data_IF_578924927918
#
_entry.id   IF_578924927918
#
_cell.length_a   1.000
_cell.length_b   1.000
_cell.length_c   1.000
_cell.angle_alpha   90.00
_cell.angle_beta   90.00
_cell.angle_gamma   90.00
#
_symmetry.space_group_name_H-M   'P 1'
#
loop_
_entity.id
_entity.type
_entity.pdbx_description
1 polymer ?
#
# COMPACT_ATOMS: atom_id res chain seq x y z
N UNK A 1 31.24 38.74 -16.46
CA UNK A 1 31.29 38.97 -17.79
C UNK A 1 30.05 37.96 -18.46
N UNK A 2 28.92 38.26 -19.17
CA UNK A 2 28.52 37.87 -19.81
C UNK A 2 28.48 37.23 -21.10
N UNK A 3 28.62 35.64 -21.93
CA UNK A 3 28.71 35.80 -23.13
C UNK A 3 27.41 35.52 -24.29
N UNK A 4 27.19 36.33 -25.09
CA UNK A 4 25.67 36.62 -25.70
C UNK A 4 25.22 35.06 -27.01
N UNK A 5 24.19 34.39 -26.36
CA UNK A 5 24.02 32.97 -27.00
C UNK A 5 23.68 32.84 -28.66
N UNK A 6 23.79 34.23 -28.98
CA UNK A 6 23.30 34.51 -30.19
C UNK A 6 25.05 35.09 -31.03
N UNK A 7 26.00 35.40 -30.88
CA UNK A 7 26.58 36.27 -31.52
C UNK A 7 28.14 35.58 -30.78
N UNK A 8 28.06 35.12 -29.26
CA UNK A 8 29.24 34.86 -28.66
C UNK A 8 29.80 35.56 -28.17
N UNK A 9 29.69 36.60 -28.29
CA UNK A 9 31.11 38.12 -27.89
C UNK A 9 30.24 37.95 -26.44
N UNK A 10 31.02 38.22 -25.49
CA UNK A 10 31.45 38.76 -24.33
C UNK A 10 30.84 40.29 -24.06
N UNK A 11 30.05 40.46 -22.63
CA UNK A 11 29.33 41.73 -22.31
C UNK A 11 30.07 42.03 -21.25
N UNK A 12 29.64 43.12 -20.17
CA UNK A 12 29.58 43.12 -18.61
C UNK A 12 28.32 42.18 -17.98
N UNK A 13 28.66 41.89 -16.43
CA UNK A 13 27.60 41.42 -16.02
C UNK A 13 26.46 41.49 -15.74
N UNK A 14 26.43 43.29 -15.90
CA UNK A 14 25.26 44.02 -15.71
C UNK A 14 23.84 44.43 -16.73
N UNK A 15 24.54 43.85 -17.91
CA UNK A 15 24.34 43.81 -19.43
C UNK A 15 23.18 42.96 -19.57
N UNK A 16 21.41 43.72 -20.03
CA UNK A 16 20.53 43.48 -20.09
C UNK A 16 20.33 43.12 -21.81
N UNK A 17 20.76 43.76 -22.75
CA UNK A 17 21.29 43.16 -24.29
C UNK A 17 22.59 43.40 -24.00
N UNK A 18 22.94 42.68 -25.35
CA UNK A 18 24.34 42.42 -26.61
C UNK A 18 24.66 43.68 -26.81
N UNK A 19 25.81 44.38 -26.39
CA UNK A 19 26.23 45.68 -27.47
C UNK A 19 26.43 45.64 -29.12
N UNK A 20 26.63 43.89 -29.48
CA UNK A 20 27.45 43.76 -30.58
C UNK A 20 25.84 43.29 -31.36
N UNK A 21 24.86 42.85 -30.81
CA UNK A 21 23.71 41.95 -31.85
C UNK A 21 22.31 42.75 -31.25
N UNK A 22 22.43 43.29 -30.34
CA UNK A 22 20.91 43.65 -29.54
C UNK A 22 20.12 42.94 -29.08
N UNK A 23 20.71 41.35 -29.07
CA UNK A 23 19.86 40.63 -28.39
C UNK A 23 19.75 40.38 -27.10
N UNK A 24 18.73 39.77 -26.60
CA UNK A 24 18.91 39.86 -24.82
C UNK A 24 20.02 39.04 -24.61
N UNK A 25 20.45 39.47 -23.26
CA UNK A 25 21.06 38.31 -22.35
C UNK A 25 20.93 37.95 -21.34
N UNK A 26 20.11 36.68 -21.24
CA UNK A 26 19.57 35.70 -20.41
C UNK A 26 20.62 35.84 -19.08
N UNK A 27 20.38 35.81 -17.92
CA UNK A 27 21.24 35.31 -16.61
C UNK A 27 21.14 34.05 -16.73
N UNK A 28 22.32 33.18 -17.82
CA UNK A 28 22.69 31.86 -17.39
C UNK A 28 22.96 32.05 -15.64
N UNK A 29 22.85 32.26 -15.02
CA UNK A 29 23.42 31.83 -13.18
C UNK A 29 23.86 30.53 -13.84
N UNK A 30 24.99 30.33 -13.56
CA UNK A 30 26.06 29.00 -13.60
C UNK A 30 24.90 27.89 -13.15
N UNK A 31 24.20 27.37 -12.88
CA UNK A 31 23.50 26.33 -12.64
C UNK A 31 24.48 25.40 -12.37
N UNK A 32 24.76 25.10 -10.92
CA UNK A 32 25.79 24.09 -11.24
C UNK A 32 25.48 23.08 -11.74
N UNK A 33 25.69 22.53 -12.88
CA UNK A 33 25.24 21.22 -13.50
C UNK A 33 25.51 20.20 -12.51
N UNK A 34 25.08 19.80 -11.55
CA UNK A 34 25.45 18.62 -10.39
C UNK A 34 25.26 17.55 -11.47
N UNK A 35 25.84 17.18 -11.84
CA UNK A 35 26.69 16.00 -12.72
C UNK A 35 25.59 14.65 -11.64
N UNK A 36 24.91 14.14 -12.28
CA UNK A 36 23.97 13.11 -11.72
C UNK A 36 24.78 11.72 -10.79
N UNK A 37 24.95 11.61 -9.96
CA UNK A 37 25.62 10.41 -9.09
C UNK A 37 26.06 9.55 -9.60
N UNK A 38 24.23 8.85 -10.59
CA UNK A 38 24.60 7.84 -11.37
C UNK A 38 24.96 8.09 -12.72
N UNK A 39 25.50 9.33 -13.31
CA UNK A 39 26.28 8.81 -14.29
C UNK A 39 28.01 9.18 -14.14
N UNK A 40 28.18 8.83 -13.02
CA UNK A 40 29.92 8.31 -12.58
C UNK A 40 29.94 7.06 -12.69
N UNK A 41 29.17 6.16 -12.57
CA UNK A 41 29.59 5.30 -12.21
C UNK A 41 29.79 4.01 -13.42
N UNK A 42 31.20 3.14 -12.96
CA UNK A 42 31.95 2.55 -13.89
C UNK A 42 30.55 1.74 -14.46
N UNK A 43 30.91 1.19 -15.61
CA UNK A 43 30.12 0.08 -16.45
C UNK A 43 29.74 -1.18 -15.48
N UNK A 44 31.06 -1.53 -14.93
CA UNK A 44 30.58 -2.83 -14.07
C UNK A 44 30.02 -2.35 -12.41
N UNK A 45 29.95 -1.37 -12.47
CA UNK A 45 28.58 -1.25 -10.95
C UNK A 45 27.19 -1.30 -11.49
N UNK A 46 27.11 -0.95 -12.70
CA UNK A 46 25.80 -1.31 -13.26
C UNK A 46 25.23 -2.85 -13.35
N UNK A 47 26.57 -3.51 -13.59
CA UNK A 47 26.07 -5.26 -13.66
C UNK A 47 25.64 -5.42 -12.27
N UNK A 48 26.50 -5.22 -11.25
CA UNK A 48 26.38 -5.37 -9.85
C UNK A 48 24.39 -4.79 -9.38
N UNK A 49 24.25 -3.23 -9.88
CA UNK A 49 23.39 -3.05 -9.22
C UNK A 49 22.05 -3.68 -10.49
N UNK A 50 22.25 -4.16 -11.26
CA UNK A 50 21.21 -5.04 -12.26
C UNK A 50 21.61 -6.25 -11.45
N UNK A 51 22.57 -7.23 -11.01
CA UNK A 51 21.88 -8.20 -10.64
C UNK A 51 21.76 -8.42 -9.17
N UNK A 52 22.03 -7.05 -8.50
CA UNK A 52 21.43 -7.16 -7.18
C UNK A 52 19.91 -6.63 -6.85
N UNK A 53 20.09 -5.65 -7.56
CA UNK A 53 18.38 -5.51 -8.21
C UNK A 53 17.13 -6.70 -8.25
N UNK A 54 17.83 -7.55 -9.51
CA UNK A 54 17.13 -8.82 -9.72
C UNK A 54 16.48 -9.77 -8.16
N UNK A 55 18.28 -10.07 -8.02
CA UNK A 55 17.91 -10.87 -6.32
C UNK A 55 16.75 -10.23 -5.27
N UNK A 56 16.96 -9.10 -5.29
CA UNK A 56 16.67 -8.50 -4.19
C UNK A 56 14.93 -8.74 -4.85
N UNK A 57 14.43 -8.15 -5.71
CA UNK A 57 13.28 -8.65 -6.30
C UNK A 57 12.68 -9.43 -5.98
N UNK A 58 13.43 -11.02 -6.18
CA UNK A 58 13.33 -12.07 -6.55
C UNK A 58 13.22 -12.37 -4.80
N UNK A 59 13.76 -12.08 -3.63
CA UNK A 59 13.99 -12.43 -2.37
C UNK A 59 12.86 -11.51 -2.02
N UNK A 60 12.27 -10.15 -2.23
CA UNK A 60 11.25 -10.02 -1.85
C UNK A 60 9.98 -10.68 -2.20
N UNK A 61 9.78 -11.19 -3.42
CA UNK A 61 8.45 -12.43 -3.81
C UNK A 61 8.48 -13.56 -2.44
N UNK A 62 9.58 -13.58 -2.30
CA UNK A 62 9.50 -14.76 -1.73
C UNK A 62 9.44 -14.96 -0.07
N UNK A 63 10.22 -13.54 0.34
CA UNK A 63 10.04 -12.71 1.66
C UNK A 63 8.04 -12.76 1.51
N UNK A 64 7.64 -11.42 0.80
CA UNK A 64 6.12 -11.70 0.81
C UNK A 64 5.08 -12.68 0.95
N UNK A 65 5.50 -13.75 0.38
CA UNK A 65 4.78 -15.32 0.63
C UNK A 65 5.35 -15.97 1.86
N UNK A 66 6.14 -15.74 2.05
CA UNK A 66 6.88 -16.28 3.66
C UNK A 66 6.09 -15.53 5.00
N UNK A 67 6.13 -14.06 4.49
CA UNK A 67 5.21 -13.26 6.09
C UNK A 67 4.07 -13.41 5.71
N UNK A 68 3.28 -13.46 4.60
CA UNK A 68 1.96 -13.85 4.79
C UNK A 68 1.23 -15.39 5.30
N UNK A 69 2.13 -16.06 5.10
CA UNK A 69 1.47 -17.29 5.96
C UNK A 69 2.29 -17.39 7.13
N UNK A 70 3.31 -16.87 7.47
CA UNK A 70 3.46 -17.17 9.07
C UNK A 70 3.36 -15.93 9.73
N UNK A 71 3.43 -14.83 9.18
CA UNK A 71 2.98 -14.06 10.46
C UNK A 71 1.49 -12.99 10.38
N UNK A 72 0.56 -13.65 11.41
CA UNK A 72 -0.85 -13.61 11.20
C UNK A 72 -1.26 -12.05 11.35
N UNK A 73 -1.95 -11.34 10.40
CA UNK A 73 -2.49 -10.12 10.17
C UNK A 73 -1.34 -9.65 9.64
N UNK A 74 -0.36 -9.85 8.99
CA UNK A 74 0.72 -9.24 7.69
C UNK A 74 -0.06 -8.54 7.10
N UNK A 75 -1.05 -9.27 6.02
CA UNK A 75 -1.90 -9.28 5.06
C UNK A 75 -2.68 -7.70 5.48
N UNK A 76 -3.84 -8.03 6.46
CA UNK A 76 -4.50 -6.77 7.31
C UNK A 76 -3.53 -5.82 7.31
N UNK A 77 -2.51 -5.57 7.90
CA UNK A 77 -1.84 -4.27 8.10
C UNK A 77 -1.37 -4.11 6.39
N UNK A 78 -0.67 -4.47 5.82
CA UNK A 78 -0.74 -4.37 4.48
C UNK A 78 -1.71 -3.47 3.75
N UNK A 79 -3.02 -4.29 3.59
CA UNK A 79 -4.03 -4.01 3.24
C UNK A 79 -4.31 -2.41 3.70
N UNK A 80 -5.04 -2.41 5.16
CA UNK A 80 -4.95 -1.22 5.47
C UNK A 80 -3.76 0.06 5.35
N UNK A 81 -3.08 -0.02 4.95
CA UNK A 81 -1.77 0.90 4.43
C UNK A 81 -2.19 1.43 3.13
N UNK A 82 -2.13 0.43 2.32
CA UNK A 82 -3.16 0.40 0.67
C UNK A 82 -4.03 1.06 0.66
N UNK A 83 -5.35 1.01 1.65
CA UNK A 83 -6.43 1.44 1.57
C UNK A 83 -6.28 2.95 2.04
N UNK A 84 -5.38 3.20 2.91
CA UNK A 84 -4.98 4.88 3.72
C UNK A 84 -4.80 5.46 2.52
N UNK A 85 -3.67 5.12 1.86
CA UNK A 85 -3.18 5.74 0.67
C UNK A 85 -4.27 5.79 -0.61
N UNK A 86 -5.06 4.48 -1.04
CA UNK A 86 -6.46 4.29 -2.13
C UNK A 86 -7.23 5.40 -1.87
N UNK A 87 -7.60 5.03 -0.64
CA UNK A 87 -8.87 6.19 -0.12
C UNK A 87 -8.33 7.48 0.22
N UNK A 88 -7.35 8.03 -0.25
CA UNK A 88 -6.32 9.59 0.33
C UNK A 88 -6.93 9.97 1.71
N UNK A 89 -6.66 8.82 2.83
CA UNK A 89 -7.27 9.41 4.12
C UNK A 89 -6.83 11.23 4.26
N UNK A 90 -5.51 11.05 3.59
CA UNK A 90 -4.61 12.81 4.33
C UNK A 90 -4.55 13.37 3.52
N UNK A 91 -5.72 13.52 1.94
CA UNK A 91 -5.54 14.32 0.81
C UNK A 91 -5.79 15.65 1.18
N UNK A 92 -6.35 15.97 2.38
CA UNK A 92 -7.45 17.01 2.55
C UNK A 92 -8.24 17.68 1.58
N UNK A 93 -8.74 16.35 0.83
CA UNK A 93 -10.39 16.64 -0.27
C UNK A 93 -11.08 16.34 0.20
N UNK A 94 -12.24 16.98 0.02
CA UNK A 94 -13.22 15.82 0.80
C UNK A 94 -13.86 14.95 -0.38
N UNK A 95 -14.59 13.93 0.30
CA UNK A 95 -14.46 12.29 -0.34
C UNK A 95 -15.41 12.41 -0.90
N UNK A 96 -15.25 11.96 -2.88
CA UNK A 96 -15.64 11.50 -3.65
C UNK A 96 -17.73 11.72 -3.22
N UNK A 97 -18.09 12.75 -3.98
CA UNK A 97 -19.95 12.51 -3.63
C UNK A 97 -20.29 11.74 -4.72
N UNK A 98 -19.49 11.05 -5.44
CA UNK A 98 -20.24 10.02 -7.09
C UNK A 98 -20.31 8.34 -5.73
N UNK A 99 -21.77 8.23 -5.60
CA UNK A 99 -22.04 7.06 -4.61
C UNK A 99 -21.52 5.65 -5.44
N UNK A 100 -21.46 5.76 -6.50
CA UNK A 100 -21.30 4.47 -7.56
C UNK A 100 -20.34 4.07 -7.37
N UNK A 101 -19.11 5.33 -8.01
CA UNK A 101 -17.75 4.80 -7.46
C UNK A 101 -16.88 4.63 -5.82
N UNK A 102 -17.76 5.30 -5.14
CA UNK A 102 -17.38 4.92 -3.88
C UNK A 102 -17.96 3.45 -3.56
N UNK A 103 -18.86 3.04 -4.19
CA UNK A 103 -19.03 1.68 -4.07
C UNK A 103 -18.46 0.48 -4.38
N UNK A 104 -18.04 0.55 -5.74
CA UNK A 104 -16.81 -0.42 -6.40
C UNK A 104 -15.73 -0.07 -5.52
N UNK A 105 -15.13 1.12 -5.11
CA UNK A 105 -14.03 1.43 -4.49
C UNK A 105 -14.08 0.46 -3.39
N UNK A 106 -15.04 0.36 -2.23
CA UNK A 106 -15.10 0.01 -1.12
C UNK A 106 -15.40 -1.48 -1.46
N UNK A 107 -16.03 -2.54 -2.43
CA UNK A 107 -16.39 -3.54 -2.66
C UNK A 107 -15.32 -4.31 -3.08
N UNK A 108 -14.39 -3.65 -4.09
CA UNK A 108 -13.20 -4.38 -4.42
C UNK A 108 -12.08 -4.51 -3.72
N UNK A 109 -11.84 -3.10 -2.64
CA UNK A 109 -11.11 -3.35 -1.11
C UNK A 109 -11.73 -4.24 -0.39
N UNK A 110 -13.10 -4.84 -0.08
CA UNK A 110 -13.52 -5.67 0.51
C UNK A 110 -13.04 -7.18 -0.19
N UNK A 111 -13.37 -6.96 -1.15
CA UNK A 111 -13.11 -8.22 -1.91
C UNK A 111 -12.00 -8.64 -1.85
N UNK A 112 -11.11 -8.08 -2.44
CA UNK A 112 -9.26 -8.12 -1.71
C UNK A 112 -8.97 -8.37 -0.50
N UNK A 113 -9.39 -7.86 0.38
CA UNK A 113 -8.80 -7.93 1.57
C UNK A 113 -9.59 -9.44 2.11
N UNK A 114 -10.77 -9.74 2.45
CA UNK A 114 -11.24 -11.35 2.04
C UNK A 114 -10.31 -12.25 1.44
N UNK A 115 -9.92 -12.09 0.19
CA UNK A 115 -9.40 -12.97 -0.67
C UNK A 115 -7.54 -12.99 0.13
N UNK A 116 -7.02 -11.96 0.25
CA UNK A 116 -6.02 -11.83 0.71
C UNK A 116 -5.51 -12.44 2.11
N UNK A 117 -6.35 -12.31 2.94
CA UNK A 117 -6.54 -12.40 4.43
C UNK A 117 -6.96 -13.31 4.94
N UNK A 118 -7.02 -14.25 4.43
CA UNK A 118 -7.22 -15.39 4.66
C UNK A 118 -7.18 -16.23 6.06
N UNK A 119 -5.36 -16.23 6.28
CA UNK A 119 -5.26 -16.65 7.86
C UNK A 119 -5.84 -15.61 8.98
N UNK A 120 -5.84 -14.26 8.57
CA UNK A 120 -6.25 -13.30 9.26
C UNK A 120 -5.98 -12.89 10.13
N UNK A 121 -5.52 -12.18 11.71
CA UNK A 121 -5.20 -11.87 12.96
C UNK A 121 -6.27 -12.80 14.26
N UNK A 122 -5.42 -12.60 15.58
CA UNK A 122 -5.88 -12.64 16.38
C UNK A 122 -7.35 -11.95 16.45
N UNK A 123 -7.28 -10.71 15.96
CA UNK A 123 -8.16 -9.78 16.48
C UNK A 123 -9.28 -9.48 15.58
N UNK A 124 -8.77 -9.92 14.09
CA UNK A 124 -9.88 -10.45 13.31
C UNK A 124 -10.66 -11.79 13.10
N UNK A 125 -9.93 -12.54 13.97
CA UNK A 125 -10.15 -13.74 13.73
C UNK A 125 -11.69 -13.78 15.24
N UNK A 126 -11.93 -12.87 16.20
CA UNK A 126 -12.63 -12.83 17.04
C UNK A 126 -14.30 -12.67 16.75
N UNK A 127 -14.57 -11.90 15.66
CA UNK A 127 -16.04 -11.84 14.77
C UNK A 127 -16.53 -13.15 14.15
N UNK A 128 -15.13 -13.90 13.96
CA UNK A 128 -15.55 -15.59 13.46
C UNK A 128 -16.00 -16.17 14.34
N UNK A 129 -14.81 -16.24 15.32
CA UNK A 129 -15.28 -16.84 16.59
C UNK A 129 -16.73 -16.60 17.58
N UNK A 130 -17.19 -15.51 17.19
CA UNK A 130 -18.30 -14.88 18.39
C UNK A 130 -19.31 -15.11 17.75
N UNK A 131 -19.64 -15.16 16.20
CA UNK A 131 -20.91 -15.33 15.11
C UNK A 131 -20.94 -16.73 15.08
N UNK A 132 -19.87 -18.30 15.16
CA UNK A 132 -19.96 -19.12 14.34
C UNK A 132 -19.71 -20.08 15.82
N UNK A 133 -18.84 -19.59 16.63
CA UNK A 133 -18.67 -20.52 17.93
C UNK A 133 -19.34 -20.83 18.42
N UNK A 134 -19.73 -21.58 18.99
CA UNK A 134 -20.85 -22.07 20.31
C UNK A 134 -20.16 -21.67 21.76
N UNK A 135 -21.09 -21.35 22.52
CA UNK A 135 -20.77 -20.19 23.72
C UNK A 135 -19.72 -21.50 24.64
N UNK A 136 -18.26 -20.73 25.18
CA UNK A 136 -17.12 -21.31 25.45
C UNK A 136 -16.05 -21.92 24.84
N UNK A 137 -16.01 -22.11 23.42
CA UNK A 137 -15.55 -22.60 22.82
C UNK A 137 -14.66 -21.22 22.07
N UNK A 138 -13.42 -22.36 21.62
CA UNK A 138 -12.33 -20.74 21.09
C UNK A 138 -11.96 -21.62 19.67
N UNK A 139 -11.72 -20.04 18.98
CA UNK A 139 -11.46 -20.97 17.05
C UNK A 139 -10.50 -21.27 16.91
N UNK A 140 -9.67 -22.12 16.77
CA UNK A 140 -8.28 -23.31 16.62
C UNK A 140 -8.21 -22.65 15.29
N UNK A 141 -7.21 -22.79 14.66
CA UNK A 141 -6.86 -22.14 13.24
C UNK A 141 -5.65 -23.29 12.97
N UNK A 142 -6.13 -23.89 12.22
CA UNK A 142 -4.74 -24.87 11.14
C UNK A 142 -4.32 -25.20 9.76
N UNK A 143 -3.10 -25.21 9.68
CA UNK A 143 -2.88 -25.12 8.30
C UNK A 143 -2.46 -26.43 7.92
N UNK A 144 -2.93 -26.91 7.18
CA UNK A 144 -2.93 -28.31 7.12
C UNK A 144 -2.26 -28.05 5.13
N UNK A 145 -0.83 -28.60 5.44
CA UNK A 145 -0.10 -28.69 4.19
C UNK A 145 -0.26 -29.74 4.01
N UNK A 146 -0.71 -30.23 2.65
CA UNK A 146 -0.56 -31.29 1.65
C UNK A 146 0.26 -31.56 0.42
N UNK A 147 0.98 -32.88 0.41
CA UNK A 147 1.53 -32.51 -0.96
C UNK A 147 0.75 -33.65 -1.81
N UNK A 148 -0.03 -33.47 -2.50
CA UNK A 148 -0.92 -34.54 -3.09
C UNK A 148 0.00 -34.89 -4.20
N UNK A 149 0.79 -34.14 -4.90
CA UNK A 149 1.49 -34.74 -6.30
C UNK A 149 3.34 -33.88 -6.03
N UNK A 150 3.81 -34.55 -6.25
CA UNK A 150 5.55 -34.13 -6.68
C UNK A 150 5.82 -32.86 -7.11
N UNK A 151 6.32 -32.13 -6.53
CA UNK A 151 6.64 -30.06 -6.44
C UNK A 151 5.26 -29.54 -6.39
N UNK A 152 4.34 -29.88 -6.08
CA UNK A 152 2.93 -29.29 -6.02
C UNK A 152 2.59 -29.74 -4.02
N UNK A 153 2.78 -28.10 -3.12
CA UNK A 153 2.38 -28.53 -1.84
C UNK A 153 1.00 -27.41 -1.76
N UNK A 154 0.01 -27.97 -1.26
CA UNK A 154 -1.45 -26.85 -1.26
C UNK A 154 -1.33 -26.63 0.51
N UNK A 155 -1.68 -25.83 0.43
CA UNK A 155 -2.05 -25.47 1.78
C UNK A 155 -3.33 -24.97 1.62
N UNK A 156 -3.90 -25.63 3.16
CA UNK A 156 -5.45 -25.52 3.39
C UNK A 156 -5.63 -24.80 4.66
N UNK A 157 -6.45 -23.75 4.84
CA UNK A 157 -6.69 -23.43 5.95
C UNK A 157 -7.79 -23.96 7.08
N UNK A 158 -7.43 -24.56 8.03
CA UNK A 158 -9.31 -25.16 8.43
C UNK A 158 -9.24 -24.59 10.15
N UNK A 159 -10.46 -23.63 10.41
CA UNK A 159 -10.72 -23.15 11.07
C UNK A 159 -12.05 -23.96 11.94
N UNK A 160 -11.41 -24.45 13.23
CA UNK A 160 -12.64 -25.31 14.01
C UNK A 160 -12.30 -24.85 15.54
N UNK A 161 -13.57 -24.97 15.98
CA UNK A 161 -14.16 -23.98 17.44
C UNK A 161 -13.68 -25.45 18.32
N UNK A 162 -12.70 -25.13 19.41
CA UNK A 162 -12.58 -25.88 20.36
C UNK A 162 -13.09 -25.89 21.85
N UNK A 163 -13.83 -27.09 22.53
CA UNK A 163 -13.59 -26.47 23.60
C UNK A 163 -13.23 -27.72 24.52
N UNK A 164 -12.28 -27.30 25.75
CA UNK A 164 -11.35 -28.19 26.42
C UNK A 164 -10.47 -28.95 25.60
N UNK A 165 -10.15 -28.46 24.77
CA UNK A 165 -8.80 -29.16 23.91
C UNK A 165 -9.56 -29.97 22.98
N UNK A 166 -10.84 -30.26 22.61
CA UNK A 166 -11.79 -31.29 21.79
C UNK A 166 -12.40 -30.41 20.88
N UNK A 167 -11.89 -30.77 19.57
CA UNK A 167 -12.90 -29.97 18.33
C UNK A 167 -14.22 -30.43 18.18
N UNK A 168 -14.76 -29.04 18.60
CA UNK A 168 -16.57 -29.38 18.46
C UNK A 168 -17.17 -29.75 17.40
N UNK A 169 -16.87 -28.59 16.28
CA UNK A 169 -17.19 -27.91 14.57
C UNK A 169 -16.30 -27.38 14.21
N UNK A 170 -16.73 -27.89 12.87
CA UNK A 170 -15.66 -27.46 11.63
C UNK A 170 -16.39 -26.39 11.02
N UNK A 171 -15.58 -25.06 11.21
CA UNK A 171 -15.95 -23.95 10.55
C UNK A 171 -16.09 -23.86 8.96
N UNK A 172 -17.37 -23.60 8.31
CA UNK A 172 -17.43 -23.58 6.68
C UNK A 172 -16.29 -22.25 5.97
N UNK A 173 -15.28 -22.66 5.13
CA UNK A 173 -14.00 -21.64 4.80
C UNK A 173 -15.28 -19.85 4.05
N UNK A 174 -16.18 -20.57 3.62
CA UNK A 174 -17.28 -19.62 2.88
C UNK A 174 -17.85 -18.80 3.84
N UNK A 175 -17.74 -19.38 5.24
CA UNK A 175 -18.59 -18.70 6.08
C UNK A 175 -17.64 -17.58 6.48
N UNK A 176 -16.19 -18.13 6.83
CA UNK A 176 -15.39 -17.37 7.16
C UNK A 176 -14.90 -16.04 6.48
N UNK A 177 -15.34 -16.47 5.00
CA UNK A 177 -14.81 -15.28 4.03
C UNK A 177 -15.95 -14.60 4.24
N UNK A 178 -17.17 -14.99 3.89
CA UNK A 178 -18.62 -13.70 4.39
C UNK A 178 -18.09 -13.05 5.13
N UNK A 179 -18.02 -13.54 6.29
CA UNK A 179 -17.18 -12.78 7.97
C UNK A 179 -16.92 -10.84 7.47
N UNK A 180 -15.21 -12.17 7.27
CA UNK A 180 -13.81 -10.98 6.85
C UNK A 180 -14.39 -10.06 5.53
N UNK A 181 -15.57 -10.45 4.46
CA UNK A 181 -15.60 -9.50 3.25
C UNK A 181 -16.47 -8.30 4.07
N UNK A 182 -17.39 -8.51 5.18
CA UNK A 182 -17.99 -7.65 5.82
C UNK A 182 -17.04 -6.56 7.10
N UNK A 183 -16.11 -7.41 7.63
CA UNK A 183 -15.05 -6.68 8.18
C UNK A 183 -14.21 -5.29 7.22
N UNK A 184 -13.77 -5.72 6.25
CA UNK A 184 -13.35 -5.36 5.14
C UNK A 184 -14.01 -4.41 4.64
N UNK A 185 -15.43 -4.43 4.27
CA UNK A 185 -16.30 -3.37 4.55
C UNK A 185 -16.92 -2.80 5.11
N UNK A 186 -16.63 -2.71 6.14
CA UNK A 186 -16.77 -1.81 7.91
C UNK A 186 -15.61 -1.01 7.60
N UNK A 187 -13.98 -1.71 7.43
CA UNK A 187 -12.88 -1.28 7.68
C UNK A 187 -13.16 0.28 5.70
N UNK A 188 -13.56 0.16 5.21
CA UNK A 188 -13.44 0.75 3.74
C UNK A 188 -14.22 1.75 4.33
N UNK A 189 -15.23 1.94 4.59
CA UNK A 189 -16.43 2.71 5.66
C UNK A 189 -15.75 3.64 6.51
N UNK A 190 -14.81 3.33 7.23
CA UNK A 190 -14.05 3.79 8.41
C UNK A 190 -13.28 4.67 7.84
N UNK A 191 -12.49 4.20 6.75
CA UNK A 191 -11.13 5.22 6.36
C UNK A 191 -11.88 6.36 5.41
N UNK A 192 -13.29 6.12 4.76
CA UNK A 192 -13.91 7.35 4.15
C UNK A 192 -14.47 8.57 4.67
N UNK A 193 -15.03 7.84 6.07
CA UNK A 193 -15.21 8.61 7.50
C UNK A 193 -14.04 9.15 8.14
N UNK A 194 -13.12 8.51 8.12
CA UNK A 194 -11.87 9.17 8.50
C UNK A 194 -11.17 10.03 7.69
N UNK A 195 -11.16 10.12 6.40
CA UNK A 195 -11.12 11.19 5.59
C UNK A 195 -11.84 12.24 5.47
N UNK A 196 -13.17 12.01 5.63
CA UNK A 196 -14.17 13.32 6.09
C UNK A 196 -13.98 13.82 6.84
N UNK A 197 -13.37 13.13 7.95
CA UNK A 197 -13.01 13.89 9.51
C UNK A 197 -11.78 14.89 9.59
N UNK A 198 -10.98 14.24 8.54
CA UNK A 198 -9.42 14.57 8.33
C UNK A 198 -9.99 16.26 7.45
N UNK A 199 -10.40 16.06 6.66
CA UNK A 199 -11.34 17.61 5.80
C UNK A 199 -11.65 18.21 6.54
N UNK A 200 -12.62 17.96 7.10
CA UNK A 200 -13.31 19.32 7.97
C UNK A 200 -12.34 19.51 9.27
N UNK A 201 -11.89 18.54 9.71
CA UNK A 201 -10.32 19.41 10.46
C UNK A 201 -9.47 19.98 9.83
N UNK A 202 -9.04 20.31 8.82
CA UNK A 202 -7.99 20.80 7.83
C UNK A 202 -8.81 22.04 7.75
N UNK A 203 -10.59 22.18 7.48
CA UNK A 203 -11.33 23.21 6.94
C UNK A 203 -11.62 24.33 8.55
N UNK A 204 -11.06 23.75 9.14
CA UNK A 204 -11.18 24.40 10.79
C UNK A 204 -12.72 23.99 11.33
N UNK A 205 -13.46 23.11 10.73
CA UNK A 205 -15.23 23.04 11.06
C UNK A 205 -15.56 22.40 12.01
N UNK A 206 -14.52 21.35 12.69
CA UNK A 206 -14.44 19.70 14.04
C UNK A 206 -14.95 21.18 14.73
N UNK A 207 -14.93 22.18 15.02
CA UNK A 207 -15.08 23.27 16.46
C UNK A 207 -16.67 23.59 16.46
N UNK A 208 -17.53 23.23 15.51
CA UNK A 208 -18.74 23.62 14.97
C UNK A 208 -19.77 22.42 15.17
N UNK A 209 -19.16 21.33 14.84
CA UNK A 209 -20.02 19.98 14.69
C UNK A 209 -19.87 19.47 15.46
N UNK A 210 -19.72 19.60 16.97
CA UNK A 210 -19.60 19.01 18.69
C UNK A 210 -20.31 19.85 18.91
#
# INVERSE_FOLDING_TARGET
MKTCNHCGKTNPGNASYCYQCGNTVKYVTASVIRKSFWSRLPSWAWIFIGVGGIGLFILLIIGSFYSLAHWEGFASIIFLVLGVFAFRVFSGQPPSNIPVIRAIAIGFFALMGATIDQPGNLIYNKPVETCLCPTGSQLQRSTITTNPLPGRTDMTQDFTCVLDGKPVESINMLAVMGIRFLEYLVLGYLLIGLRWLFWLYKKGRLLVAA
#
